data_IF_270638500083
#
_entry.id   IF_270638500083
#
_cell.length_a   1.000
_cell.length_b   1.000
_cell.length_c   1.000
_cell.angle_alpha   90.00
_cell.angle_beta   90.00
_cell.angle_gamma   90.00
#
_symmetry.space_group_name_H-M   'P 1'
#
loop_
_entity.id
_entity.type
_entity.pdbx_description
1 polymer ?
#
# COMPACT_ATOMS: atom_id res chain seq x y z
N UNK A 1 -0.39 -17.68 -31.36
CA UNK A 1 0.15 -16.15 -31.77
C UNK A 1 -0.26 -15.26 -31.71
N UNK A 2 0.10 -13.89 -30.82
CA UNK A 2 -1.56 -12.93 -30.60
C UNK A 2 -0.84 -12.13 -31.75
N UNK A 3 -2.10 -11.68 -32.78
CA UNK A 3 -1.89 -10.97 -33.74
C UNK A 3 -1.72 -9.40 -33.43
N UNK A 4 -0.59 -8.69 -33.66
CA UNK A 4 -1.37 -7.19 -33.52
C UNK A 4 -1.97 -6.69 -34.30
N UNK A 5 -3.06 -5.68 -34.15
CA UNK A 5 -3.75 -5.43 -35.03
C UNK A 5 -3.31 -4.45 -35.46
N UNK A 6 -3.35 -3.53 -36.44
CA UNK A 6 -2.63 -2.73 -37.17
C UNK A 6 -2.53 -1.47 -36.28
N UNK A 7 -3.55 -1.19 -35.46
CA UNK A 7 -4.04 -0.28 -34.31
C UNK A 7 -3.69 -0.04 -33.40
N UNK A 8 -3.08 -1.42 -32.81
CA UNK A 8 -2.79 -1.71 -31.50
C UNK A 8 -1.41 -0.27 -31.49
N UNK A 9 -1.56 -0.13 -30.05
CA UNK A 9 -0.23 0.65 -29.22
C UNK A 9 0.50 0.25 -27.99
N UNK A 10 0.80 -1.28 -28.15
CA UNK A 10 1.54 -1.67 -26.48
C UNK A 10 2.43 -0.13 -26.22
N UNK A 11 2.89 0.25 -26.72
CA UNK A 11 4.34 0.89 -26.33
C UNK A 11 3.44 2.32 -25.28
N UNK A 12 2.59 3.03 -26.10
CA UNK A 12 1.72 4.17 -25.08
C UNK A 12 1.07 3.01 -23.79
N UNK A 13 0.53 2.20 -24.41
CA UNK A 13 -0.54 1.50 -23.24
C UNK A 13 0.60 1.10 -21.47
N UNK A 14 2.00 0.62 -22.31
CA UNK A 14 3.03 0.54 -21.20
C UNK A 14 3.30 1.69 -20.49
N UNK A 15 3.49 2.92 -21.66
CA UNK A 15 3.81 4.55 -20.37
C UNK A 15 2.69 4.61 -19.73
N UNK A 16 1.33 4.52 -20.16
CA UNK A 16 0.84 4.83 -19.00
C UNK A 16 0.19 4.17 -17.91
N UNK A 17 0.54 2.86 -17.92
CA UNK A 17 0.45 2.29 -17.18
C UNK A 17 1.89 2.23 -15.76
N UNK A 18 3.20 1.98 -16.68
CA UNK A 18 3.97 2.85 -15.96
C UNK A 18 3.51 4.55 -14.74
N UNK A 19 2.88 5.09 -15.69
CA UNK A 19 2.59 6.61 -15.00
C UNK A 19 1.48 6.12 -13.91
N UNK A 20 0.53 5.21 -14.26
CA UNK A 20 -0.41 5.24 -13.13
C UNK A 20 0.54 4.21 -11.98
N UNK A 21 1.53 3.45 -12.80
CA UNK A 21 2.11 2.39 -10.95
C UNK A 21 2.83 3.68 -10.68
N UNK A 22 3.44 5.03 -10.89
CA UNK A 22 4.11 6.19 -9.74
C UNK A 22 3.08 6.58 -8.87
N UNK A 23 2.06 6.58 -9.77
CA UNK A 23 0.72 7.79 -9.04
C UNK A 23 0.51 6.71 -7.60
N UNK A 24 0.18 5.65 -7.96
CA UNK A 24 0.72 4.40 -6.77
C UNK A 24 1.11 4.40 -5.78
N UNK A 25 2.35 4.14 -6.07
CA UNK A 25 3.60 4.42 -5.25
C UNK A 25 3.34 5.85 -4.23
N UNK A 26 3.02 6.65 -5.05
CA UNK A 26 3.11 7.90 -4.11
C UNK A 26 2.20 8.05 -3.11
N UNK A 27 1.22 7.12 -3.58
CA UNK A 27 -0.36 7.26 -3.15
C UNK A 27 -0.02 6.18 -1.74
N UNK A 28 1.02 5.14 -2.07
CA UNK A 28 1.44 4.75 -0.84
C UNK A 28 2.23 5.14 -0.02
N UNK A 29 2.72 6.06 -0.45
CA UNK A 29 3.96 7.41 0.54
C UNK A 29 3.24 8.07 1.64
N UNK A 30 1.54 8.84 0.57
CA UNK A 30 0.69 9.68 1.36
C UNK A 30 0.04 8.58 2.04
N UNK A 31 -0.40 7.55 2.10
CA UNK A 31 -1.27 6.86 2.89
C UNK A 31 -0.82 6.52 3.69
N UNK A 32 0.49 6.38 3.79
CA UNK A 32 1.60 5.77 5.29
C UNK A 32 2.06 7.57 5.77
N UNK A 33 1.77 8.38 5.32
CA UNK A 33 2.17 9.61 6.93
C UNK A 33 0.64 9.73 6.99
N UNK A 34 -0.70 9.26 5.97
CA UNK A 34 -1.47 9.45 6.88
C UNK A 34 -1.69 8.70 8.14
N UNK A 35 -1.16 7.26 7.71
CA UNK A 35 -1.08 6.71 9.02
C UNK A 35 -0.38 6.68 10.55
N UNK A 36 0.72 7.24 9.53
CA UNK A 36 1.60 8.02 11.15
C UNK A 36 1.67 9.26 11.31
N UNK A 37 0.88 10.07 11.20
CA UNK A 37 -0.22 11.43 11.75
C UNK A 37 -1.36 11.28 12.60
N UNK A 38 -1.60 9.73 12.19
CA UNK A 38 -3.21 9.51 12.67
C UNK A 38 -4.11 10.56 12.16
N UNK A 39 -4.02 10.75 11.08
CA UNK A 39 -4.67 11.74 10.41
C UNK A 39 -6.45 10.91 9.29
N UNK A 40 -6.43 9.48 9.46
CA UNK A 40 -7.30 8.50 8.69
C UNK A 40 -8.10 8.33 9.51
N UNK A 41 -9.23 8.76 9.90
CA UNK A 41 -10.20 9.23 10.32
C UNK A 41 -11.32 10.44 10.60
N UNK A 42 -10.39 11.85 10.34
CA UNK A 42 -10.86 13.36 10.27
C UNK A 42 -12.01 13.60 9.28
N UNK A 43 -12.16 12.32 8.13
CA UNK A 43 -13.26 12.73 7.45
C UNK A 43 -14.19 11.90 7.40
N UNK A 44 -15.46 11.91 8.38
CA UNK A 44 -16.22 10.69 8.89
C UNK A 44 -17.61 10.62 7.57
N UNK A 45 -17.52 11.41 6.62
CA UNK A 45 -18.47 10.80 5.44
C UNK A 45 -17.98 10.30 4.57
N UNK A 46 -18.38 9.43 3.71
CA UNK A 46 -18.26 8.83 2.48
C UNK A 46 -19.03 9.35 1.17
N UNK A 47 -18.13 10.64 0.57
CA UNK A 47 -18.83 11.91 -0.12
C UNK A 47 -17.65 11.62 -1.64
N UNK A 48 -18.08 9.85 -2.22
CA UNK A 48 -17.31 9.93 -3.24
C UNK A 48 -16.94 10.69 -4.26
N UNK A 49 -17.97 11.87 -4.89
CA UNK A 49 -17.98 12.80 -5.76
C UNK A 49 -17.66 14.61 -4.91
N UNK A 50 -18.85 14.83 -4.14
CA UNK A 50 -18.85 15.94 -3.78
C UNK A 50 -17.35 16.42 -2.78
N UNK A 51 -16.84 15.52 -2.33
CA UNK A 51 -16.08 15.61 -1.51
C UNK A 51 -14.25 15.70 -2.40
N UNK A 52 -14.40 15.82 -3.49
CA UNK A 52 -13.62 16.26 -4.09
C UNK A 52 -12.98 18.18 -3.79
N UNK A 53 -13.83 18.39 -3.14
CA UNK A 53 -13.78 20.14 -2.81
C UNK A 53 -13.92 20.18 -1.34
N UNK A 54 -12.68 20.72 -1.52
CA UNK A 54 -12.30 20.79 0.50
C UNK A 54 -13.26 21.69 0.83
N UNK A 55 -13.78 21.89 2.45
CA UNK A 55 -14.56 22.81 2.66
C UNK A 55 -13.76 24.50 2.49
N UNK A 56 -14.14 25.05 1.91
CA UNK A 56 -14.28 26.75 1.24
C UNK A 56 -14.37 27.77 2.09
N UNK A 57 -15.18 28.18 3.45
CA UNK A 57 -15.46 28.94 4.14
C UNK A 57 -15.62 27.93 5.51
N UNK A 58 -15.09 29.33 6.73
CA UNK A 58 -15.59 28.65 7.95
C UNK A 58 -16.70 27.47 8.81
N UNK A 59 -17.80 28.17 8.06
CA UNK A 59 -19.14 27.33 8.63
C UNK A 59 -18.72 25.78 8.14
N UNK A 60 -18.09 25.80 6.83
CA UNK A 60 -18.20 24.25 6.47
C UNK A 60 -17.04 23.95 7.29
N UNK A 61 -15.83 24.26 7.64
CA UNK A 61 -14.59 23.80 8.84
C UNK A 61 -15.30 24.09 9.66
N UNK A 62 -16.31 23.98 10.59
CA UNK A 62 -16.91 24.04 11.36
C UNK A 62 -17.76 23.37 11.59
N UNK A 63 -18.48 22.62 10.00
CA UNK A 63 -19.34 21.59 9.83
C UNK A 63 -18.51 20.09 10.08
N UNK A 64 -17.69 19.77 9.43
CA UNK A 64 -16.64 18.98 9.19
C UNK A 64 -16.13 18.39 10.65
N UNK A 65 -15.43 20.00 11.14
CA UNK A 65 -14.93 19.59 12.71
C UNK A 65 -15.87 18.73 13.95
N UNK A 66 -17.17 19.66 13.76
CA UNK A 66 -18.33 19.45 14.62
C UNK A 66 -18.56 18.05 14.25
N UNK A 67 -18.59 17.59 12.90
CA UNK A 67 -18.20 15.40 12.86
C UNK A 67 -17.69 14.92 13.56
N UNK A 68 -16.33 15.29 13.48
CA UNK A 68 -14.98 15.09 13.91
C UNK A 68 -15.29 14.80 15.14
N UNK A 69 -15.51 15.61 16.17
CA UNK A 69 -15.92 15.93 17.42
C UNK A 69 -16.59 14.45 18.24
N UNK A 70 -17.87 14.33 16.94
CA UNK A 70 -18.79 12.81 17.93
C UNK A 70 -17.99 11.42 17.77
N UNK A 71 -17.17 11.54 16.78
CA UNK A 71 -16.29 9.75 17.34
C UNK A 71 -15.77 9.65 18.26
N UNK A 72 -15.11 8.85 18.57
CA UNK A 72 -14.17 8.01 19.35
C UNK A 72 -12.86 8.60 19.79
N UNK A 73 -12.12 8.54 18.58
CA UNK A 73 -10.41 9.08 18.15
C UNK A 73 -10.29 10.84 19.30
N UNK A 74 -11.45 11.72 18.90
CA UNK A 74 -11.79 12.59 19.22
C UNK A 74 -12.00 12.73 20.37
N UNK A 75 -13.03 12.14 21.12
CA UNK A 75 -13.70 12.07 22.51
C UNK A 75 -12.97 10.78 23.25
N UNK A 76 -11.86 10.50 23.18
CA UNK A 76 -10.84 10.02 23.70
C UNK A 76 -9.12 10.35 23.70
N UNK A 77 -8.79 11.06 22.60
CA UNK A 77 -7.25 11.25 22.57
C UNK A 77 -7.36 12.11 21.99
N UNK A 78 -8.04 13.19 21.15
CA UNK A 78 -7.76 14.24 21.07
C UNK A 78 -8.62 15.46 21.51
N UNK A 79 -9.30 15.32 22.71
CA UNK A 79 -10.31 16.32 23.35
C UNK A 79 -9.51 17.46 23.69
N UNK A 80 -9.90 18.91 22.95
CA UNK A 80 -9.06 20.00 23.09
C UNK A 80 -8.67 20.19 22.20
N UNK A 81 -8.40 19.46 20.45
CA UNK A 81 -7.70 19.91 19.62
C UNK A 81 -8.12 20.76 19.01
N UNK A 82 -7.78 22.29 18.63
CA UNK A 82 -7.82 23.25 17.82
C UNK A 82 -8.26 23.03 16.41
N UNK A 83 -9.44 23.57 15.94
CA UNK A 83 -9.80 23.79 14.74
C UNK A 83 -8.66 23.91 13.59
N UNK A 84 -7.06 24.16 13.73
CA UNK A 84 -5.79 24.62 12.87
C UNK A 84 -5.47 22.76 13.55
N UNK A 85 -5.17 22.51 14.35
CA UNK A 85 -4.90 20.42 14.24
C UNK A 85 -5.84 20.22 13.52
N UNK A 86 -6.77 20.21 13.93
CA UNK A 86 -8.13 19.08 12.73
C UNK A 86 -7.54 20.05 11.51
N UNK A 87 -7.50 21.02 11.28
CA UNK A 87 -6.99 21.15 9.53
C UNK A 87 -6.00 20.48 8.84
N UNK A 88 -5.43 20.28 9.70
CA UNK A 88 -3.55 19.90 9.60
C UNK A 88 -3.72 17.97 9.54
N UNK A 89 -4.87 17.30 10.32
CA UNK A 89 -5.11 16.09 9.75
C UNK A 89 -5.86 16.11 8.55
N UNK A 90 -6.96 16.69 8.34
CA UNK A 90 -7.60 16.70 7.50
C UNK A 90 -6.97 17.14 6.18
N UNK A 91 -5.98 17.84 6.11
CA UNK A 91 -5.42 18.15 4.59
C UNK A 91 -4.86 16.24 4.65
N UNK A 92 -4.24 15.65 5.17
CA UNK A 92 -3.34 14.46 4.96
C UNK A 92 -4.27 13.41 4.30
N UNK A 93 -5.63 13.24 5.18
CA UNK A 93 -6.80 12.52 4.70
C UNK A 93 -7.57 12.34 3.70
N UNK A 94 -7.28 14.15 3.30
CA UNK A 94 -8.41 14.99 1.91
C UNK A 94 -7.10 14.65 0.51
N UNK A 95 -5.54 14.47 0.97
CA UNK A 95 -5.16 14.56 -0.53
C UNK A 95 -5.10 12.70 -0.39
N UNK A 96 -4.92 12.29 0.26
CA UNK A 96 -4.93 10.41 -0.37
C UNK A 96 -6.16 10.36 -0.40
N UNK A 97 -7.40 10.85 0.09
CA UNK A 97 -8.68 10.86 -0.97
C UNK A 97 -8.54 11.42 -2.45
N UNK A 98 -8.32 12.37 -2.35
CA UNK A 98 -8.01 13.18 -3.98
C UNK A 98 -7.54 12.33 -4.95
N UNK A 99 -6.33 11.86 -4.24
CA UNK A 99 -5.10 11.24 -5.11
C UNK A 99 -5.87 9.91 -5.72
N UNK A 100 -6.72 9.25 -4.66
CA UNK A 100 -6.95 8.39 -5.25
C UNK A 100 -8.18 8.06 -6.40
N UNK A 101 -9.28 9.20 -6.01
CA UNK A 101 -9.73 9.94 -7.61
C UNK A 101 -9.10 9.87 -8.75
N UNK A 102 -8.12 11.02 -8.33
CA UNK A 102 -7.33 11.02 -9.61
C UNK A 102 -6.59 9.86 -10.33
N UNK A 103 -6.06 9.41 -9.43
CA UNK A 103 -5.61 7.73 -9.88
C UNK A 103 -7.00 6.64 -10.54
N UNK A 104 -8.10 6.94 -10.39
CA UNK A 104 -8.95 5.86 -10.82
C UNK A 104 -9.34 7.10 -12.26
N UNK A 105 -9.35 7.99 -12.22
CA UNK A 105 -9.55 8.95 -13.57
C UNK A 105 -8.71 8.68 -14.73
N UNK A 106 -7.09 8.74 -13.71
CA UNK A 106 -5.87 8.43 -14.90
C UNK A 106 -6.25 6.85 -14.97
N UNK A 107 -6.64 6.03 -14.74
CA UNK A 107 -6.85 4.53 -15.61
C UNK A 107 -7.82 4.89 -16.08
N UNK A 108 -9.40 4.95 -15.73
CA UNK A 108 -10.86 4.53 -16.72
C UNK A 108 -10.64 5.56 -17.64
N UNK A 109 -10.21 6.88 -17.99
CA UNK A 109 -10.08 7.71 -18.84
C UNK A 109 -9.11 7.01 -20.16
N UNK A 110 -7.69 7.34 -19.90
CA UNK A 110 -7.46 6.62 -21.71
C UNK A 110 -7.55 5.28 -21.75
N UNK A 111 -7.76 4.36 -20.57
CA UNK A 111 -8.34 3.02 -20.48
C UNK A 111 -10.05 3.03 -22.11
N UNK A 112 -10.45 4.13 -21.96
CA UNK A 112 -11.87 4.07 -22.61
C UNK A 112 -11.37 4.65 -23.61
N UNK A 113 -10.28 5.38 -23.90
CA UNK A 113 -9.93 6.02 -25.14
C UNK A 113 -9.19 5.23 -26.01
N UNK A 114 -8.27 4.13 -25.76
CA UNK A 114 -7.31 3.05 -26.39
C UNK A 114 -8.61 1.92 -26.55
N UNK A 115 -9.52 1.39 -25.75
CA UNK A 115 -10.48 1.06 -26.05
C UNK A 115 -11.39 1.25 -27.18
N UNK A 116 -11.98 2.50 -27.11
CA UNK A 116 -13.24 3.05 -28.49
C UNK A 116 -11.87 3.39 -29.48
N UNK A 117 -11.14 3.57 -29.93
CA UNK A 117 -10.01 3.96 -30.57
C UNK A 117 -9.22 2.31 -31.40
N UNK A 118 -9.94 1.13 -30.60
CA UNK A 118 -9.33 -0.51 -30.74
C UNK A 118 -7.80 -0.72 -30.64
N UNK A 119 -7.16 0.26 -29.65
CA UNK A 119 -5.79 -0.19 -29.86
C UNK A 119 -5.05 -0.94 -29.13
N UNK A 120 -6.09 -1.80 -28.41
CA UNK A 120 -5.52 -2.61 -27.16
C UNK A 120 -5.35 -3.95 -27.73
N UNK A 121 -3.89 -4.27 -27.75
CA UNK A 121 -3.46 -5.55 -28.15
C UNK A 121 -4.59 -7.03 -27.39
N UNK A 122 -4.87 -7.77 -28.72
CA UNK A 122 -5.66 -8.71 -28.44
C UNK A 122 -5.18 -9.37 -26.98
N UNK A 123 -6.11 -9.99 -26.18
CA UNK A 123 -5.79 -10.62 -24.37
C UNK A 123 -5.30 -9.97 -23.99
N UNK A 124 -5.32 -8.42 -23.72
CA UNK A 124 -5.00 -7.41 -22.51
C UNK A 124 -5.99 -6.78 -22.28
N UNK A 125 -7.60 -6.77 -22.82
CA UNK A 125 -8.62 -6.01 -22.43
C UNK A 125 -8.92 -6.67 -20.81
N UNK A 126 -9.60 -7.86 -20.60
CA UNK A 126 -9.84 -8.43 -19.70
C UNK A 126 -8.62 -8.05 -18.48
N UNK A 127 -7.49 -8.39 -18.69
CA UNK A 127 -6.72 -8.07 -17.51
C UNK A 127 -6.71 -6.68 -17.13
N UNK A 128 -6.77 -5.27 -18.39
CA UNK A 128 -7.18 -3.70 -17.92
C UNK A 128 -8.40 -3.98 -17.19
N UNK A 129 -9.58 -4.57 -17.61
CA UNK A 129 -10.73 -4.07 -17.12
C UNK A 129 -11.02 -4.83 -15.35
N UNK A 130 -9.97 -5.41 -15.47
CA UNK A 130 -9.15 -6.51 -13.90
C UNK A 130 -9.27 -5.56 -13.07
N UNK A 131 -7.77 -5.18 -13.43
CA UNK A 131 -6.66 -3.88 -12.59
C UNK A 131 -8.14 -2.68 -12.35
N UNK A 132 -8.52 -2.63 -13.52
CA UNK A 132 -9.51 -0.95 -13.07
C UNK A 132 -10.44 -1.52 -12.07
N UNK A 133 -11.37 -2.86 -12.13
CA UNK A 133 -12.14 -3.40 -11.28
C UNK A 133 -11.48 -3.62 -9.61
N UNK A 134 -9.92 -3.98 -9.68
CA UNK A 134 -9.77 -3.65 -8.48
C UNK A 134 -9.31 -2.75 -7.79
N UNK A 135 -9.02 -1.15 -8.45
CA UNK A 135 -8.65 0.27 -8.54
C UNK A 135 -10.20 0.24 -8.25
N UNK A 136 -11.58 0.08 -8.09
CA UNK A 136 -12.69 0.11 -8.17
C UNK A 136 -12.94 -0.58 -6.11
N UNK A 137 -12.80 -1.59 -6.08
CA UNK A 137 -12.38 -2.73 -5.43
C UNK A 137 -12.16 -2.05 -3.95
N UNK A 138 -10.78 -1.08 -4.46
CA UNK A 138 -9.46 -0.85 -3.40
C UNK A 138 -10.69 0.51 -2.78
N UNK A 139 -11.22 1.48 -3.37
CA UNK A 139 -12.05 2.16 -2.71
C UNK A 139 -13.50 2.11 -1.59
N UNK A 140 -13.85 1.11 -2.42
CA UNK A 140 -14.61 0.06 -1.23
C UNK A 140 -14.42 -0.38 -0.02
N UNK A 141 -12.77 -1.24 -0.22
CA UNK A 141 -12.21 -1.51 0.95
C UNK A 141 -11.56 -0.38 1.56
N UNK A 142 -10.96 0.33 1.33
CA UNK A 142 -10.88 1.68 2.37
C UNK A 142 -11.86 2.34 2.69
N UNK A 143 -13.02 2.16 2.09
CA UNK A 143 -14.37 3.10 3.40
C UNK A 143 -14.59 1.81 4.30
N UNK A 144 -14.67 1.21 3.99
CA UNK A 144 -14.70 -0.61 4.88
C UNK A 144 -13.35 -0.44 5.99
N UNK A 145 -12.37 -0.04 5.96
CA UNK A 145 -11.56 0.09 7.14
C UNK A 145 -11.78 1.46 7.79
N UNK A 146 -12.03 2.61 7.22
CA UNK A 146 -11.92 3.90 7.55
C UNK A 146 -13.60 3.68 8.79
N UNK A 147 -14.41 2.97 8.05
CA UNK A 147 -15.82 2.73 8.94
C UNK A 147 -15.36 2.05 10.44
N UNK A 148 -14.30 1.55 10.44
CA UNK A 148 -13.85 0.63 11.71
C UNK A 148 -13.56 1.24 12.97
N UNK A 149 -13.27 2.74 11.89
CA UNK A 149 -13.12 3.30 13.65
C UNK A 149 -13.91 4.47 13.91
N UNK A 150 -15.13 5.01 13.42
CA UNK A 150 -16.04 6.07 13.11
C UNK A 150 -17.00 5.33 14.37
N UNK A 151 -16.83 4.17 15.22
CA UNK A 151 -17.84 3.98 15.80
C UNK A 151 -17.68 3.92 17.20
N UNK A 152 -16.52 2.90 17.02
CA UNK A 152 -16.23 2.09 18.93
C UNK A 152 -14.55 2.06 19.52
N UNK A 153 -14.07 2.13 17.80
CA UNK A 153 -12.31 2.40 17.88
C UNK A 153 -11.83 3.89 18.08
N UNK A 154 -10.66 3.76 18.59
CA UNK A 154 -9.77 5.24 18.35
C UNK A 154 -9.02 5.53 17.23
N UNK A 155 -9.36 3.73 16.37
CA UNK A 155 -7.83 3.59 15.57
C UNK A 155 -9.56 2.73 14.64
N UNK A 156 -8.35 2.81 13.28
CA UNK A 156 -8.90 1.85 12.34
C UNK A 156 -8.35 0.49 12.42
N UNK A 157 -9.29 -0.77 12.00
CA UNK A 157 -8.76 -1.80 12.35
C UNK A 157 -7.43 -2.14 11.75
N UNK A 158 -6.43 -2.52 12.34
CA UNK A 158 -5.14 -3.29 11.54
C UNK A 158 -5.66 -4.38 10.68
N UNK A 159 -6.13 -4.98 10.65
CA UNK A 159 -6.95 -6.48 9.89
C UNK A 159 -7.21 -5.27 8.49
N UNK A 160 -7.88 -4.77 8.76
CA UNK A 160 -8.61 -4.06 7.59
C UNK A 160 -7.46 -2.97 6.71
N UNK A 161 -6.97 -2.91 7.56
CA UNK A 161 -5.81 -1.93 7.06
C UNK A 161 -4.46 -2.69 6.20
N UNK A 162 -4.51 -3.95 6.76
CA UNK A 162 -3.51 -4.54 5.85
C UNK A 162 -4.51 -5.65 4.86
N UNK A 163 -5.63 -5.67 4.84
CA UNK A 163 -6.36 -5.83 3.58
C UNK A 163 -6.09 -4.82 2.57
N UNK A 164 -6.33 -3.40 2.74
CA UNK A 164 -6.49 -2.18 1.80
C UNK A 164 -4.95 -2.42 1.29
N UNK A 165 -3.89 -2.42 2.12
CA UNK A 165 -2.95 -2.25 1.62
C UNK A 165 -2.34 -3.13 0.54
N UNK A 166 -2.42 -4.90 1.17
CA UNK A 166 -1.74 -6.03 0.57
C UNK A 166 -2.89 -5.65 -0.76
N UNK A 167 -3.98 -5.45 -1.01
CA UNK A 167 -4.88 -5.18 -2.02
C UNK A 167 -4.09 -4.05 -3.00
N UNK A 168 -4.05 -3.03 -2.25
CA UNK A 168 -3.08 -1.96 -3.27
C UNK A 168 -1.94 -2.44 -4.22
N UNK A 169 -0.92 -3.37 -3.07
CA UNK A 169 0.14 -3.36 -3.84
C UNK A 169 0.44 -4.65 -4.55
N UNK A 170 -0.78 -5.54 -4.49
CA UNK A 170 -1.05 -6.42 -5.52
C UNK A 170 -1.75 -6.16 -6.79
N UNK A 171 -2.41 -4.97 -6.96
CA UNK A 171 -2.70 -4.11 -8.10
C UNK A 171 -1.68 -3.15 -8.43
N UNK A 172 -1.12 -3.14 -7.91
CA UNK A 172 0.24 -2.07 -8.27
C UNK A 172 1.20 -3.40 -9.02
N UNK A 173 1.49 -4.21 -8.18
CA UNK A 173 2.12 -5.91 -9.30
C UNK A 173 1.59 -6.26 -10.24
N UNK A 174 0.66 -5.97 -10.20
CA UNK A 174 -0.35 -6.71 -11.49
C UNK A 174 -0.36 -5.87 -12.75
N UNK A 175 0.23 -4.11 -12.57
CA UNK A 175 -0.28 -3.06 -13.23
C UNK A 175 1.29 -3.15 -13.94
N UNK A 176 2.11 -2.99 -13.08
CA UNK A 176 4.16 -2.79 -13.68
C UNK A 176 3.92 -4.43 -14.37
N UNK A 177 3.42 -5.64 -14.00
CA UNK A 177 3.73 -6.88 -14.88
C UNK A 177 2.71 -6.34 -16.22
N UNK A 178 1.58 -6.13 -16.23
CA UNK A 178 1.04 -5.46 -17.61
C UNK A 178 1.91 -4.23 -18.20
N UNK A 179 2.66 -3.47 -17.51
CA UNK A 179 3.21 -2.34 -18.12
C UNK A 179 4.48 -3.10 -19.12
N UNK A 180 5.13 -4.09 -18.25
CA UNK A 180 6.29 -4.84 -18.88
C UNK A 180 6.39 -5.61 -19.88
N UNK A 181 5.03 -6.65 -19.89
CA UNK A 181 4.15 -7.28 -20.98
C UNK A 181 3.99 -6.63 -22.11
N UNK A 182 3.64 -5.88 -21.66
CA UNK A 182 3.15 -4.52 -23.03
C UNK A 182 4.47 -4.26 -23.55
N UNK A 183 5.49 -3.60 -22.82
CA UNK A 183 6.69 -2.91 -23.24
C UNK A 183 7.49 -4.20 -23.69
N UNK A 184 7.27 -5.28 -23.52
CA UNK A 184 7.83 -6.91 -24.26
C UNK A 184 7.21 -6.38 -25.95
N UNK A 185 5.80 -6.78 -25.62
CA UNK A 185 5.31 -6.67 -26.61
C UNK A 185 5.55 -5.72 -27.75
N UNK A 186 5.98 -4.34 -27.60
CA UNK A 186 6.16 -3.36 -27.92
C UNK A 186 7.30 -3.25 -28.88
N UNK A 187 8.77 -4.13 -28.43
CA UNK A 187 10.00 -4.37 -29.17
C UNK A 187 9.80 -5.50 -30.14
N UNK A 188 9.37 -6.81 -29.75
CA UNK A 188 8.85 -7.99 -30.37
C UNK A 188 7.62 -8.19 -30.79
N UNK A 189 7.35 -7.90 -31.77
CA UNK A 189 5.33 -8.34 -31.63
C UNK A 189 5.23 -9.37 -31.27
N UNK A 190 6.06 -10.55 -31.36
CA UNK A 190 6.16 -11.93 -30.88
C UNK A 190 6.31 -11.96 -29.63
N UNK A 191 6.56 -11.90 -28.42
CA UNK A 191 6.92 -11.65 -27.10
C UNK A 191 5.79 -12.43 -26.63
N UNK A 192 5.82 -13.50 -26.16
CA UNK A 192 4.20 -13.81 -24.81
C UNK A 192 4.39 -13.70 -23.65
N UNK A 193 3.39 -13.19 -23.31
CA UNK A 193 3.20 -12.47 -21.78
C UNK A 193 3.86 -13.46 -20.41
N UNK A 194 4.25 -12.66 -19.91
CA UNK A 194 5.34 -13.62 -19.10
C UNK A 194 4.68 -14.10 -17.99
N UNK A 195 5.23 -15.30 -17.39
CA UNK A 195 4.34 -16.48 -16.61
C UNK A 195 5.39 -16.27 -15.07
N UNK A 196 4.64 -16.65 -14.21
CA UNK A 196 4.98 -16.68 -12.61
C UNK A 196 6.43 -18.49 -13.26
N UNK A 197 7.29 -18.50 -12.59
CA UNK A 197 8.38 -19.68 -12.39
C UNK A 197 7.85 -19.96 -11.08
N UNK A 198 7.82 -21.52 -10.57
CA UNK A 198 8.01 -21.66 -9.37
C UNK A 198 8.74 -21.33 -8.27
N UNK A 199 9.71 -20.67 -8.75
CA UNK A 199 10.74 -19.80 -7.62
C UNK A 199 10.15 -19.01 -7.58
N UNK A 200 9.69 -18.05 -8.80
CA UNK A 200 8.47 -16.75 -8.70
C UNK A 200 7.92 -16.59 -7.96
N UNK A 201 6.72 -17.28 -7.96
CA UNK A 201 5.82 -17.73 -6.97
C UNK A 201 6.05 -17.96 -5.31
N UNK A 202 7.21 -18.95 -5.20
CA UNK A 202 7.52 -19.25 -3.64
C UNK A 202 8.03 -17.92 -3.10
N UNK A 203 8.65 -17.24 -3.71
CA UNK A 203 9.37 -15.87 -3.34
C UNK A 203 8.22 -15.02 -3.20
N UNK A 204 6.92 -14.92 -3.65
CA UNK A 204 6.18 -14.05 -4.20
C UNK A 204 5.46 -14.18 -2.49
N UNK A 205 4.99 -15.78 -2.54
CA UNK A 205 4.37 -16.09 -1.23
C UNK A 205 4.94 -15.71 0.41
N UNK A 206 6.57 -15.93 0.08
CA UNK A 206 6.83 -15.27 1.28
C UNK A 206 6.96 -13.81 1.64
N UNK A 207 7.23 -12.86 0.56
CA UNK A 207 7.18 -11.85 0.38
C UNK A 207 5.88 -11.50 0.62
N UNK A 208 5.02 -12.20 0.18
CA UNK A 208 3.40 -11.63 0.86
C UNK A 208 3.25 -12.35 2.35
N UNK A 209 4.15 -12.77 3.02
CA UNK A 209 3.66 -12.90 4.45
C UNK A 209 4.39 -11.63 4.77
N UNK A 210 5.71 -10.72 4.78
CA UNK A 210 6.58 -9.97 5.10
C UNK A 210 5.31 -8.88 5.11
N UNK A 211 4.82 -8.51 3.85
CA UNK A 211 4.35 -7.31 3.73
C UNK A 211 2.48 -7.31 4.83
N UNK A 212 2.20 -8.53 4.48
CA UNK A 212 1.09 -9.04 5.65
C UNK A 212 1.76 -8.31 7.18
N UNK A 213 2.72 -8.81 7.88
CA UNK A 213 2.87 -8.39 9.01
C UNK A 213 3.85 -7.05 9.05
N UNK A 214 3.92 -6.83 7.88
CA UNK A 214 4.67 -5.17 7.89
C UNK A 214 3.04 -4.67 8.18
N UNK A 215 1.89 -4.57 7.79
CA UNK A 215 1.46 -3.86 7.69
C UNK A 215 0.38 -3.91 9.21
N UNK A 216 0.30 -5.40 9.53
CA UNK A 216 0.10 -5.02 11.05
C UNK A 216 0.81 -4.79 12.05
N UNK A 217 2.22 -4.61 11.45
CA UNK A 217 2.83 -3.55 12.51
C UNK A 217 2.60 -1.86 12.27
N UNK A 218 1.98 -2.21 11.23
CA UNK A 218 1.67 -0.17 10.93
C UNK A 218 -0.02 -0.33 11.60
N UNK A 219 -0.62 -1.20 11.48
CA UNK A 219 -2.13 -1.18 12.42
C UNK A 219 -2.55 -0.86 13.67
N UNK A 220 -1.30 -1.80 14.25
CA UNK A 220 -1.06 -1.59 15.89
C UNK A 220 0.23 -0.59 16.22
N UNK A 221 0.51 -0.30 15.31
CA UNK A 221 1.41 1.09 15.71
C UNK A 221 2.46 0.07 16.81
N UNK A 222 2.90 -0.99 16.37
CA UNK A 222 3.95 -1.84 16.83
C UNK A 222 5.50 -1.76 16.71
N UNK A 223 5.83 -0.35 15.69
CA UNK A 223 6.40 -0.22 16.05
C UNK A 223 7.83 0.79 17.29
N UNK A 224 6.19 1.55 17.73
CA UNK A 224 6.50 2.33 19.05
C UNK A 224 6.81 1.13 20.03
N UNK A 225 7.02 -0.24 20.15
CA UNK A 225 7.06 -0.96 21.41
C UNK A 225 8.16 -0.98 21.40
N UNK A 226 9.25 -1.10 20.73
CA UNK A 226 10.93 -0.81 21.10
C UNK A 226 11.53 -0.14 20.00
N UNK A 227 12.47 0.81 20.02
CA UNK A 227 13.46 1.22 19.88
C UNK A 227 15.19 0.69 19.58
N UNK A 228 14.85 -0.79 19.97
CA UNK A 228 16.30 -1.54 20.19
C UNK A 228 16.27 -2.26 18.72
N UNK A 229 17.16 -2.36 18.41
CA UNK A 229 18.07 -3.44 17.23
C UNK A 229 19.41 -4.50 17.54
N UNK A 230 19.14 -5.45 17.70
CA UNK A 230 18.67 -6.90 17.34
C UNK A 230 17.38 -7.45 18.61
N UNK A 231 17.62 -6.89 19.67
CA UNK A 231 16.49 -6.80 21.03
C UNK A 231 15.21 -6.04 20.63
N UNK A 232 15.02 -6.69 21.76
CA UNK A 232 13.34 -5.92 21.70
C UNK A 232 12.94 -5.97 23.29
N UNK A 233 13.35 -4.37 24.15
CA UNK A 233 13.42 -4.18 25.64
C UNK A 233 14.33 -5.02 26.15
N UNK A 234 15.67 -5.32 25.74
CA UNK A 234 16.81 -6.39 26.27
C UNK A 234 16.51 -7.59 26.38
N UNK A 235 15.44 -8.15 25.70
CA UNK A 235 14.95 -9.90 25.64
C UNK A 235 15.43 -9.85 24.05
N UNK A 236 15.74 -10.80 23.46
CA UNK A 236 15.86 -11.48 21.99
C UNK A 236 13.98 -12.01 21.52
N UNK A 237 13.30 -12.17 22.56
CA UNK A 237 12.21 -12.70 22.10
C UNK A 237 11.41 -12.04 23.45
N UNK A 238 10.17 -11.84 22.76
CA UNK A 238 8.93 -10.92 23.87
C UNK A 238 7.85 -11.77 24.39
N UNK A 239 8.63 -12.68 24.53
CA UNK A 239 7.15 -13.87 25.29
C UNK A 239 6.85 -13.55 26.33
N UNK A 240 6.87 -12.56 27.28
CA UNK A 240 6.56 -11.99 28.42
C UNK A 240 4.72 -11.33 28.03
N UNK A 241 4.78 -10.88 26.85
CA UNK A 241 3.02 -10.38 25.97
C UNK A 241 2.40 -11.48 25.72
N UNK A 242 2.89 -12.46 25.41
CA UNK A 242 1.86 -13.99 24.77
C UNK A 242 1.17 -14.53 26.49
N UNK A 243 1.34 -14.48 27.65
CA UNK A 243 1.25 -15.20 28.71
C UNK A 243 -0.40 -14.87 28.50
N UNK A 244 -1.14 -16.15 28.83
CA UNK A 244 -2.39 -16.89 28.83
C UNK A 244 -2.94 -15.98 27.55
N UNK A 245 -2.75 -15.51 26.39
CA UNK A 245 -3.27 -15.36 24.87
C UNK A 245 -2.75 -17.03 23.97
N UNK A 246 -4.09 -17.36 23.59
CA UNK A 246 -4.01 -18.35 22.12
C UNK A 246 -2.51 -17.28 21.00
N UNK A 247 -1.57 -18.74 20.55
CA UNK A 247 -1.01 -17.89 19.60
C UNK A 247 -1.14 -17.44 18.52
N UNK A 248 -2.53 -18.10 18.04
CA UNK A 248 -2.67 -17.24 16.37
C UNK A 248 -3.71 -15.63 17.26
N UNK A 249 -4.19 -15.51 18.52
CA UNK A 249 -4.39 -14.29 18.76
C UNK A 249 -2.94 -13.33 18.55
N UNK A 250 -2.34 -14.28 19.72
CA UNK A 250 -0.67 -13.09 19.69
C UNK A 250 -0.60 -12.69 18.75
N UNK A 251 -0.02 -13.30 17.11
CA UNK A 251 0.17 -13.47 15.84
C UNK A 251 -0.46 -12.54 15.23
N UNK A 252 -1.83 -11.95 15.45
CA UNK A 252 -2.32 -11.00 14.43
C UNK A 252 -2.82 -9.67 15.37
N UNK A 253 -2.66 -9.50 16.86
CA UNK A 253 -3.34 -8.94 17.98
C UNK A 253 -2.42 -8.22 18.80
N UNK A 254 -1.45 -9.05 19.13
CA UNK A 254 0.01 -8.46 19.93
C UNK A 254 1.17 -7.79 19.41
N UNK A 255 1.12 -6.27 19.72
CA UNK A 255 1.98 -5.26 19.03
C UNK A 255 3.36 -5.87 19.22
N UNK A 256 4.27 -6.65 19.84
CA UNK A 256 5.44 -6.86 19.95
C UNK A 256 5.25 -8.61 19.72
N UNK A 257 4.39 -9.23 19.44
CA UNK A 257 4.63 -10.50 18.21
C UNK A 257 4.60 -10.45 17.03
N UNK A 258 4.01 -8.81 16.70
CA UNK A 258 3.44 -9.08 15.14
C UNK A 258 4.74 -8.36 14.79
N UNK A 259 5.38 -7.58 15.45
CA UNK A 259 6.88 -6.62 15.59
C UNK A 259 7.97 -7.84 15.49
N UNK A 260 7.93 -8.51 16.34
CA UNK A 260 9.01 -9.69 16.20
C UNK A 260 8.78 -10.74 15.09
N UNK A 261 8.00 -11.15 14.77
CA UNK A 261 7.56 -11.83 13.50
C UNK A 261 7.94 -10.93 12.41
N UNK A 262 7.69 -10.08 11.70
CA UNK A 262 7.93 -8.84 10.76
C UNK A 262 9.34 -9.26 10.70
N UNK A 263 10.03 -8.42 12.02
CA UNK A 263 11.58 -8.21 11.70
C UNK A 263 12.14 -9.53 11.75
N UNK A 264 11.65 -11.15 11.88
CA UNK A 264 12.74 -11.92 11.54
C UNK A 264 11.87 -12.71 10.27
N UNK A 265 10.93 -12.36 10.21
CA UNK A 265 10.63 -13.15 8.79
C UNK A 265 11.75 -12.36 7.61
N UNK A 266 11.71 -11.28 7.96
CA UNK A 266 12.65 -10.15 6.89
C UNK A 266 13.76 -10.82 6.21
N UNK A 267 14.71 -11.91 7.19
CA UNK A 267 15.38 -13.19 6.88
C UNK A 267 14.70 -13.41 5.93
N UNK A 268 14.15 -14.12 6.34
CA UNK A 268 13.53 -15.56 5.56
C UNK A 268 13.22 -14.84 3.95
N UNK A 269 12.85 -13.88 3.71
CA UNK A 269 12.20 -13.14 2.54
C UNK A 269 13.76 -11.94 1.42
N UNK A 270 15.05 -11.94 2.63
CA UNK A 270 15.96 -11.78 1.95
C UNK A 270 17.10 -13.00 1.40
N UNK A 271 16.75 -14.15 1.99
CA UNK A 271 17.08 -14.96 1.60
C UNK A 271 16.51 -15.83 -0.06
N UNK A 272 15.31 -15.71 0.41
CA UNK A 272 14.63 -15.43 -0.59
C UNK A 272 14.78 -14.88 -2.15
N UNK A 273 14.69 -13.86 -1.94
CA UNK A 273 15.15 -12.64 -2.45
C UNK A 273 16.61 -12.30 -3.47
N UNK A 274 17.68 -13.00 -2.70
CA UNK A 274 18.93 -13.44 -3.04
C UNK A 274 18.72 -14.62 -3.85
N UNK A 275 18.40 -16.11 -3.38
CA UNK A 275 18.04 -16.39 -4.52
C UNK A 275 17.38 -16.54 -5.89
N UNK A 276 16.33 -16.05 -5.90
CA UNK A 276 15.57 -14.92 -7.07
C UNK A 276 16.55 -14.66 -7.74
N UNK A 277 17.29 -13.42 -7.57
CA UNK A 277 17.57 -12.49 -7.95
C UNK A 277 19.19 -12.76 -8.87
N UNK A 278 19.89 -13.80 -8.00
CA UNK A 278 21.07 -14.91 -8.39
C UNK A 278 20.29 -15.57 -9.35
N UNK A 279 19.21 -16.39 -9.90
CA UNK A 279 18.80 -17.00 -10.65
C UNK A 279 18.19 -16.56 -11.82
N UNK A 280 17.65 -14.95 -11.43
CA UNK A 280 17.64 -13.60 -12.51
C UNK A 280 18.84 -13.27 -13.22
N UNK A 281 20.13 -13.02 -12.21
CA UNK A 281 21.41 -12.51 -13.06
C UNK A 281 21.85 -12.92 -14.32
N UNK A 282 21.51 -14.35 -14.59
CA UNK A 282 21.74 -14.98 -16.08
C UNK A 282 20.94 -14.61 -17.21
N UNK A 283 19.97 -14.08 -16.91
CA UNK A 283 18.71 -13.74 -18.07
C UNK A 283 19.02 -12.05 -18.15
N UNK A 284 18.54 -12.03 -16.54
CA UNK A 284 18.66 -10.07 -16.76
C UNK A 284 19.45 -9.71 -15.56
N UNK A 285 20.80 -9.12 -15.94
CA UNK A 285 21.06 -8.16 -14.52
C UNK A 285 20.83 -6.87 -14.28
N UNK A 286 20.21 -6.58 -14.69
CA UNK A 286 19.62 -5.09 -14.04
C UNK A 286 18.21 -5.69 -13.32
N UNK A 287 17.61 -6.24 -13.66
CA UNK A 287 16.52 -6.94 -12.76
C UNK A 287 17.20 -7.21 -11.25
N UNK A 288 18.37 -7.93 -11.38
CA UNK A 288 19.00 -8.56 -10.52
C UNK A 288 19.62 -7.65 -9.63
N UNK A 289 20.21 -6.84 -10.01
CA UNK A 289 20.86 -5.04 -9.51
C UNK A 289 19.90 -4.80 -8.57
N UNK A 290 18.38 -4.32 -9.45
CA UNK A 290 17.26 -3.85 -8.61
C UNK A 290 16.87 -4.39 -7.69
N UNK A 291 16.79 -5.78 -7.67
CA UNK A 291 16.03 -6.65 -6.21
C UNK A 291 17.21 -6.37 -5.59
N UNK A 292 18.89 -6.68 -5.42
CA UNK A 292 19.73 -6.82 -4.39
C UNK A 292 19.31 -5.29 -3.60
N UNK A 293 18.99 -3.94 -4.80
CA UNK A 293 19.01 -2.71 -4.06
C UNK A 293 17.65 -2.55 -3.29
N UNK A 294 16.67 -2.82 -3.53
CA UNK A 294 15.82 -2.67 -3.37
C UNK A 294 15.37 -3.46 -1.87
N UNK A 295 15.80 -4.74 -1.52
CA UNK A 295 15.94 -5.26 -0.58
C UNK A 295 17.06 -4.66 0.61
N UNK A 296 17.98 -4.02 -0.26
CA UNK A 296 19.41 -3.68 1.01
C UNK A 296 18.63 -2.13 1.30
N UNK A 297 18.07 -1.54 0.84
CA UNK A 297 17.57 -0.37 0.89
C UNK A 297 16.51 -0.53 1.99
N UNK A 298 15.58 -1.69 1.96
CA UNK A 298 14.87 -1.41 3.16
C UNK A 298 15.01 -2.08 4.40
N UNK A 299 16.09 -2.92 4.84
CA UNK A 299 16.26 -2.97 5.58
C UNK A 299 17.33 -2.00 6.20
N UNK A 300 18.06 -1.40 5.33
CA UNK A 300 18.03 -0.19 6.38
C UNK A 300 17.52 0.34 7.07
N UNK A 301 16.36 0.96 5.77
CA UNK A 301 15.27 1.41 6.34
C UNK A 301 14.76 1.37 7.84
N UNK A 302 14.37 -0.48 7.70
CA UNK A 302 13.78 -0.68 8.90
C UNK A 302 14.17 -0.24 9.89
N UNK A 303 15.36 -0.97 9.83
CA UNK A 303 16.41 -0.71 11.29
C UNK A 303 16.47 0.83 11.56
N UNK A 304 16.61 1.69 10.36
CA UNK A 304 16.76 2.98 11.24
C UNK A 304 14.98 3.39 11.69
N UNK A 305 14.02 3.73 10.90
CA UNK A 305 12.95 3.45 11.54
C UNK A 305 12.93 2.95 13.27
N UNK A 306 12.91 2.01 13.32
CA UNK A 306 12.93 1.49 14.42
C UNK A 306 13.96 2.36 15.74
N UNK A 307 15.28 2.43 14.88
CA UNK A 307 16.22 3.06 16.18
C UNK A 307 16.08 4.66 16.23
N UNK A 308 15.25 5.00 15.10
CA UNK A 308 14.89 6.77 15.35
C UNK A 308 13.59 6.82 16.27
N UNK A 309 12.73 6.01 17.17
CA UNK A 309 11.69 5.90 17.44
C UNK A 309 10.79 6.17 16.29
N UNK A 310 10.23 5.63 15.19
CA UNK A 310 9.79 5.83 14.27
C UNK A 310 9.33 7.10 13.93
N UNK A 311 10.28 7.67 13.54
CA UNK A 311 10.58 8.81 12.66
C UNK A 311 9.79 8.86 11.17
N UNK A 312 8.93 9.91 11.18
CA UNK A 312 7.63 9.57 10.39
C UNK A 312 8.63 9.81 8.79
N UNK A 313 9.48 10.53 8.29
CA UNK A 313 10.36 10.66 7.42
C UNK A 313 11.10 9.43 7.00
N UNK A 314 11.03 8.65 7.51
CA UNK A 314 12.14 6.83 7.67
C UNK A 314 11.16 6.40 7.81
N UNK A 315 9.97 6.00 8.56
CA UNK A 315 8.85 4.97 8.60
C UNK A 315 8.19 4.95 6.84
N UNK A 316 8.12 6.04 6.14
CA UNK A 316 7.34 6.29 5.40
C UNK A 316 7.80 6.10 3.98
N UNK A 317 9.19 5.63 4.44
CA UNK A 317 10.08 5.49 3.20
C UNK A 317 10.26 3.79 2.96
N UNK A 318 10.15 3.55 4.58
CA UNK A 318 9.97 1.93 4.67
C UNK A 318 8.57 1.09 4.27
#
# INVERSE_FOLDING_TARGET
VLQITSAARPRALAIWLFFVAALIVLMVVIGGVTRLTESGLSITQWKPISGIVPPLNDAQWQAEFANYRRIPEYQLLNQGMTLAGFKAIFFWEYLHRLLGRLIGLAFALPLLWFAVRRQIPRGYGWRLVALLALGGLQGAIGWWMVKSGLSVRTDVSHVRLAVHLLVALFTLGGIVWTALDLRALARNPQARPARLTRLGTLTGAILFVQLLFGALVAGLNAGLVTDQWPLMNGHFFPGATMKGRPLLDALFNDPAIVHFVHRWWAWVTVAALVVLARATRRVDRRASIAIHSAFGLQILLGVATVMSGMNIPLAALH
#
